data_IF_244793304044
#
_entry.id   IF_244793304044
#
_cell.length_a   1.000
_cell.length_b   1.000
_cell.length_c   1.000
_cell.angle_alpha   90.00
_cell.angle_beta   90.00
_cell.angle_gamma   90.00
#
_symmetry.space_group_name_H-M   'P 1'
#
loop_
_entity.id
_entity.type
_entity.pdbx_description
1 polymer ?
#
# COMPACT_ATOMS: atom_id res chain seq x y z
N UNK A 1 -27.43 -8.83 19.49
CA UNK A 1 -27.26 -8.58 18.15
C UNK A 1 -27.20 -10.55 17.34
N UNK A 2 -27.74 -10.93 16.34
CA UNK A 2 -27.37 -12.53 16.41
C UNK A 2 -26.85 -11.91 14.77
N UNK A 3 -25.84 -12.77 14.66
CA UNK A 3 -24.96 -12.74 13.79
C UNK A 3 -25.54 -13.92 13.17
N UNK A 4 -26.45 -12.74 11.76
CA UNK A 4 -26.97 -13.10 10.35
C UNK A 4 -26.14 -13.05 9.61
N UNK A 5 -25.90 -14.76 9.36
CA UNK A 5 -24.68 -15.14 8.26
C UNK A 5 -25.87 -14.47 7.01
N UNK A 6 -26.07 -13.64 6.37
CA UNK A 6 -27.10 -13.53 5.60
C UNK A 6 -25.76 -12.96 4.43
N UNK A 7 -24.74 -13.64 4.17
CA UNK A 7 -23.63 -14.05 3.38
C UNK A 7 -23.53 -15.33 3.21
N UNK A 8 -24.10 -15.63 1.57
CA UNK A 8 -23.96 -17.25 0.99
C UNK A 8 -22.07 -17.93 1.53
N UNK A 9 -22.90 -18.88 1.94
CA UNK A 9 -21.50 -19.93 2.42
C UNK A 9 -20.41 -19.51 1.24
N UNK A 10 -21.08 -19.70 -0.10
CA UNK A 10 -20.03 -19.62 -1.42
C UNK A 10 -19.14 -18.44 -1.65
N UNK A 11 -20.40 -17.06 -1.38
CA UNK A 11 -19.84 -16.06 -1.18
C UNK A 11 -18.86 -15.29 -0.27
N UNK A 12 -18.49 -16.10 1.20
CA UNK A 12 -18.05 -16.24 2.09
C UNK A 12 -16.55 -16.83 1.79
N UNK A 13 -16.76 -18.27 0.75
CA UNK A 13 -15.57 -18.65 0.75
C UNK A 13 -14.83 -18.31 -0.57
N UNK A 14 -15.75 -17.26 -1.60
CA UNK A 14 -15.09 -16.20 -2.84
C UNK A 14 -14.25 -15.51 -2.04
N UNK A 15 -14.65 -15.01 -1.42
CA UNK A 15 -14.31 -13.88 -0.81
C UNK A 15 -12.68 -13.84 0.43
N UNK A 16 -12.75 -15.01 0.88
CA UNK A 16 -12.03 -15.60 1.77
C UNK A 16 -10.80 -15.95 0.89
N UNK A 17 -10.87 -16.51 -0.01
CA UNK A 17 -9.70 -16.92 -1.48
C UNK A 17 -9.19 -15.68 -2.00
N UNK A 18 -10.44 -14.84 -2.74
CA UNK A 18 -9.94 -13.38 -2.81
C UNK A 18 -8.97 -12.31 -2.24
N UNK A 19 -9.11 -12.33 -0.84
CA UNK A 19 -8.79 -11.87 0.48
C UNK A 19 -7.39 -12.47 0.63
N UNK A 20 -7.07 -14.01 0.50
CA UNK A 20 -5.66 -14.47 0.32
C UNK A 20 -5.10 -14.41 -1.12
N UNK A 21 -5.44 -14.38 -1.83
CA UNK A 21 -4.52 -14.12 -3.43
C UNK A 21 -3.83 -12.55 -3.28
N UNK A 22 -5.28 -11.99 -2.84
CA UNK A 22 -4.81 -10.35 -2.69
C UNK A 22 -3.79 -10.17 -1.92
N UNK A 23 -3.62 -10.91 -0.62
CA UNK A 23 -3.10 -10.30 0.25
C UNK A 23 -1.51 -11.02 0.29
N UNK A 24 -1.61 -12.36 -0.65
CA UNK A 24 -0.31 -12.88 -0.98
C UNK A 24 0.04 -11.57 -2.35
N UNK A 25 -0.35 -10.98 -3.31
CA UNK A 25 -0.04 -9.89 -3.84
C UNK A 25 0.05 -8.94 -3.55
N UNK A 26 -0.64 -8.42 -2.41
CA UNK A 26 0.40 -7.18 -0.93
C UNK A 26 0.90 -7.81 -0.93
N UNK A 27 1.81 -8.63 -0.50
CA UNK A 27 2.78 -8.90 0.42
C UNK A 27 4.24 -9.03 -0.37
N UNK A 28 3.79 -9.16 -1.84
CA UNK A 28 4.78 -9.06 -2.82
C UNK A 28 4.62 -7.96 -3.34
N UNK A 29 3.52 -6.91 -3.88
CA UNK A 29 3.85 -5.67 -4.59
C UNK A 29 2.95 -5.11 -4.34
N UNK A 30 2.50 -5.16 -2.67
CA UNK A 30 1.87 -4.27 -1.90
C UNK A 30 0.79 -2.93 -2.23
N UNK A 31 -0.20 -4.07 -3.46
CA UNK A 31 -1.10 -3.17 -3.82
C UNK A 31 -2.66 -4.42 -3.91
N UNK A 32 -2.62 -5.07 -2.85
CA UNK A 32 -3.82 -5.77 -2.63
C UNK A 32 -4.69 -5.00 -2.32
N UNK A 33 -4.90 -4.08 -1.98
CA UNK A 33 -6.00 -3.24 -1.56
C UNK A 33 -6.74 -2.73 -2.92
N UNK A 34 -6.45 -2.47 -3.86
CA UNK A 34 -6.62 -3.02 -5.61
C UNK A 34 -7.60 -3.83 -5.71
N UNK A 35 -7.25 -4.89 -5.28
CA UNK A 35 -8.18 -6.40 -5.45
C UNK A 35 -9.13 -6.71 -4.56
N UNK A 36 -9.02 -6.65 -3.25
CA UNK A 36 -9.79 -6.20 -2.15
C UNK A 36 -10.72 -5.67 -2.20
N UNK A 37 -10.61 -4.31 -1.98
CA UNK A 37 -11.79 -2.91 -2.38
C UNK A 37 -12.62 -2.96 -3.21
N UNK A 38 -12.45 -3.49 -4.18
CA UNK A 38 -13.67 -3.55 -5.58
C UNK A 38 -14.68 -4.94 -4.99
N UNK A 39 -13.69 -5.86 -4.43
CA UNK A 39 -14.47 -7.01 -4.25
C UNK A 39 -15.44 -6.90 -2.85
N UNK A 40 -14.94 -6.32 -2.32
CA UNK A 40 -16.03 -5.81 -0.89
C UNK A 40 -16.71 -4.95 -1.52
N UNK A 41 -16.18 -3.99 -2.16
CA UNK A 41 -17.74 -3.31 -2.41
C UNK A 41 -18.83 -3.62 -3.42
N UNK A 42 -17.92 -4.69 -4.28
CA UNK A 42 -19.04 -5.66 -4.70
C UNK A 42 -19.45 -6.80 -4.37
N UNK A 43 -19.30 -6.95 -2.93
CA UNK A 43 -20.16 -8.03 -2.03
C UNK A 43 -21.11 -6.64 -1.27
N UNK A 44 -21.07 -5.33 -1.19
CA UNK A 44 -22.70 -4.92 -1.21
C UNK A 44 -22.05 -4.19 0.84
N UNK A 45 -21.00 -3.67 0.68
CA UNK A 45 -20.32 -3.57 1.52
C UNK A 45 -19.85 -2.40 2.01
N UNK A 46 -20.82 -1.26 3.02
CA UNK A 46 -20.12 0.14 2.68
C UNK A 46 -18.79 0.42 2.83
N UNK A 47 -18.32 1.64 2.19
CA UNK A 47 -17.14 1.82 1.92
C UNK A 47 -16.02 2.02 3.40
N UNK A 48 -16.68 2.58 4.14
CA UNK A 48 -16.10 2.84 5.77
C UNK A 48 -16.01 1.36 6.36
N UNK A 49 -16.40 0.56 6.01
CA UNK A 49 -16.24 -0.97 6.66
C UNK A 49 -14.87 -1.39 5.62
N UNK A 50 -15.23 -1.10 4.07
CA UNK A 50 -14.16 -1.37 3.09
C UNK A 50 -12.67 -1.15 3.43
N UNK A 51 -12.90 0.01 3.74
CA UNK A 51 -11.44 1.15 3.93
C UNK A 51 -10.66 0.38 5.16
N UNK A 52 -12.18 0.36 5.85
CA UNK A 52 -10.94 -0.37 7.73
C UNK A 52 -10.58 -1.46 7.75
N UNK A 53 -11.06 -2.46 7.03
CA UNK A 53 -10.92 -3.93 6.64
C UNK A 53 -9.82 -3.91 6.19
N UNK A 54 -9.51 -3.20 4.91
CA UNK A 54 -8.29 -2.68 4.02
C UNK A 54 -6.98 -2.67 4.39
N UNK A 55 -7.02 -1.56 5.85
CA UNK A 55 -6.19 -0.60 6.37
C UNK A 55 -5.69 -1.57 7.82
N UNK A 56 -6.45 -2.49 7.99
CA UNK A 56 -6.27 -3.19 9.19
C UNK A 56 -5.26 -4.38 8.60
N UNK A 57 -5.85 -5.03 7.48
CA UNK A 57 -4.95 -5.97 7.20
C UNK A 57 -3.63 -5.71 6.31
N UNK A 58 -3.63 -4.44 5.58
CA UNK A 58 -2.48 -3.88 5.16
C UNK A 58 -1.23 -3.24 5.89
N UNK A 59 -2.32 -3.02 7.62
CA UNK A 59 -0.73 -2.65 8.64
C UNK A 59 -0.38 -3.65 8.81
N UNK A 60 -1.11 -4.90 9.10
CA UNK A 60 -0.20 -6.77 9.53
C UNK A 60 0.73 -6.83 8.07
N UNK A 61 0.20 -6.91 7.33
CA UNK A 61 0.70 -7.07 5.92
C UNK A 61 2.03 -6.75 6.04
N UNK A 62 2.04 -5.43 5.84
CA UNK A 62 3.30 -4.07 5.93
C UNK A 62 4.39 -4.40 7.26
N UNK A 63 3.65 -4.60 8.71
CA UNK A 63 4.65 -4.66 9.79
C UNK A 63 5.49 -6.00 9.76
N UNK A 64 4.66 -7.05 8.78
CA UNK A 64 5.45 -8.33 9.04
C UNK A 64 6.22 -8.43 7.69
N UNK A 65 5.88 -7.91 6.73
CA UNK A 65 7.31 -7.46 5.76
C UNK A 65 8.57 -6.67 6.02
N UNK A 66 7.54 -5.47 7.00
CA UNK A 66 8.95 -4.48 7.20
C UNK A 66 9.88 -5.68 8.71
N UNK A 67 9.18 -6.07 9.35
CA UNK A 67 10.19 -7.26 10.52
C UNK A 67 10.86 -8.17 9.51
N UNK A 68 10.45 -8.90 8.71
CA UNK A 68 10.87 -9.42 7.75
C UNK A 68 12.34 -8.90 7.18
N UNK A 69 12.40 -7.80 6.47
CA UNK A 69 13.33 -7.42 5.51
C UNK A 69 14.09 -6.80 6.52
N UNK A 70 14.21 -6.16 8.03
CA UNK A 70 14.73 -5.72 9.15
C UNK A 70 15.53 -7.16 9.15
N UNK A 71 15.00 -7.93 9.58
CA UNK A 71 16.03 -9.41 10.39
C UNK A 71 16.69 -9.98 9.52
N UNK A 72 16.50 -9.50 7.79
CA UNK A 72 17.29 -9.93 7.06
C UNK A 72 18.58 -8.97 6.29
N UNK A 73 18.63 -7.62 6.79
CA UNK A 73 19.61 -6.81 7.16
C UNK A 73 19.22 -6.13 5.71
N UNK A 74 18.72 -6.19 4.89
CA UNK A 74 18.13 -5.90 3.78
C UNK A 74 17.97 -4.17 3.45
N UNK A 75 17.69 -3.43 4.22
CA UNK A 75 18.24 -2.04 4.54
C UNK A 75 18.52 -1.60 5.73
N UNK A 76 18.43 -0.59 5.86
CA UNK A 76 19.29 0.33 7.23
C UNK A 76 18.33 1.25 7.53
N UNK A 77 17.07 0.77 8.52
CA UNK A 77 16.03 2.56 9.03
C UNK A 77 16.54 3.61 8.96
N UNK A 78 17.94 3.72 9.52
CA UNK A 78 18.77 5.25 9.77
C UNK A 78 18.06 5.75 8.39
N UNK A 79 18.36 5.90 7.23
CA UNK A 79 18.28 6.03 6.11
C UNK A 79 16.89 6.67 5.45
N UNK A 80 16.12 6.08 5.92
CA UNK A 80 14.97 6.02 6.45
C UNK A 80 14.04 7.20 6.88
N UNK A 81 14.58 7.72 7.97
CA UNK A 81 14.00 8.33 9.09
C UNK A 81 13.15 9.34 8.61
N UNK A 82 13.51 9.85 7.63
CA UNK A 82 12.57 11.15 7.22
C UNK A 82 11.77 11.08 6.61
N UNK A 83 11.92 10.00 5.56
CA UNK A 83 10.33 9.50 4.37
C UNK A 83 9.43 8.53 5.67
N UNK A 84 9.82 7.83 7.16
CA UNK A 84 8.69 7.58 7.43
C UNK A 84 8.34 8.08 8.75
N UNK A 85 8.85 9.25 8.98
CA UNK A 85 8.43 10.73 10.00
C UNK A 85 7.44 11.06 8.81
N UNK A 86 7.60 11.52 7.49
CA UNK A 86 6.92 12.26 6.52
C UNK A 86 5.80 11.41 5.96
N UNK A 87 6.04 10.31 5.96
CA UNK A 87 4.51 8.91 5.90
C UNK A 87 3.52 9.10 7.06
N UNK A 88 4.18 9.04 8.89
CA UNK A 88 3.65 8.90 9.83
C UNK A 88 2.64 10.58 9.69
N UNK A 89 3.24 11.80 9.50
CA UNK A 89 2.44 12.93 9.51
C UNK A 89 1.40 12.88 8.41
N UNK A 90 1.73 12.59 7.22
CA UNK A 90 0.80 12.51 6.29
C UNK A 90 -0.47 11.38 6.27
N UNK A 91 0.08 10.51 7.19
CA UNK A 91 -1.12 9.21 7.48
C UNK A 91 -2.18 10.01 8.31
N UNK A 92 -1.33 10.44 9.27
CA UNK A 92 -2.39 11.26 10.39
C UNK A 92 -3.04 12.33 9.90
N UNK A 93 -2.68 13.22 9.23
CA UNK A 93 -3.10 14.36 8.33
C UNK A 93 -4.34 14.11 7.72
N UNK A 94 -4.01 13.19 6.68
CA UNK A 94 -4.68 12.11 5.57
C UNK A 94 -6.05 11.52 6.45
N UNK A 95 -5.78 10.82 7.42
CA UNK A 95 -6.78 10.24 8.38
C UNK A 95 -7.83 10.81 9.10
N UNK A 96 -7.14 11.90 9.48
CA UNK A 96 -8.17 12.96 10.35
C UNK A 96 -8.97 13.48 8.92
N UNK A 97 -8.02 14.25 8.20
CA UNK A 97 -9.44 14.83 6.41
C UNK A 97 -10.51 13.84 6.32
N UNK A 98 -9.75 12.35 6.05
CA UNK A 98 -11.26 11.24 5.67
C UNK A 98 -12.13 10.92 6.70
N UNK A 99 -11.95 11.02 8.00
CA UNK A 99 -13.01 11.12 9.57
C UNK A 99 -13.74 12.39 9.10
N UNK A 100 -13.28 13.16 8.42
CA UNK A 100 -14.44 14.77 8.32
C UNK A 100 -15.04 14.58 6.97
N UNK A 101 -14.36 13.51 6.14
CA UNK A 101 -15.56 13.54 4.96
C UNK A 101 -16.45 12.99 4.79
N UNK A 102 -18.39 13.00 4.14
CA UNK A 102 -19.16 12.62 4.26
C UNK A 102 -18.92 11.51 3.50
N UNK A 103 -19.86 10.74 4.40
CA UNK A 103 -20.04 8.78 3.79
C UNK A 103 -20.55 8.83 1.73
N UNK A 104 -20.99 9.43 1.34
CA UNK A 104 -21.68 9.59 0.22
C UNK A 104 -20.16 10.29 -0.78
N UNK A 105 -19.37 11.28 -0.45
CA UNK A 105 -18.16 11.32 -1.36
C UNK A 105 -17.10 10.19 -1.25
N UNK A 106 -17.28 9.42 0.12
CA UNK A 106 -16.50 7.69 -0.12
C UNK A 106 -17.34 7.10 -0.96
N UNK A 107 -18.02 6.76 -1.50
CA UNK A 107 -19.10 6.24 -2.02
C UNK A 107 -18.92 6.56 -3.49
N UNK A 108 -18.59 7.76 -3.95
CA UNK A 108 -18.38 8.25 -5.34
C UNK A 108 -17.38 7.91 -5.47
N UNK A 109 -16.27 8.52 -4.79
CA UNK A 109 -14.87 8.37 -5.09
C UNK A 109 -14.13 7.21 -5.15
N UNK A 110 -14.30 6.46 -3.97
CA UNK A 110 -13.38 4.88 -3.79
C UNK A 110 -13.07 4.31 -5.27
N UNK A 111 -14.38 3.98 -5.80
CA UNK A 111 -14.50 3.04 -7.26
C UNK A 111 -13.57 3.82 -8.06
N UNK A 112 -13.73 5.37 -8.18
CA UNK A 112 -12.63 6.31 -8.96
C UNK A 112 -11.53 6.06 -8.75
N UNK A 113 -11.08 6.63 -7.53
CA UNK A 113 -9.60 6.17 -7.19
C UNK A 113 -8.95 4.65 -7.24
N UNK A 114 -9.72 3.77 -7.17
CA UNK A 114 -8.98 2.35 -7.06
C UNK A 114 -8.91 1.94 -8.97
N UNK A 115 -10.43 2.68 -9.48
CA UNK A 115 -9.63 2.31 -11.10
C UNK A 115 -8.44 3.22 -11.34
N UNK A 116 -8.88 4.01 -11.41
CA UNK A 116 -7.59 5.02 -12.12
C UNK A 116 -6.17 5.30 -11.55
N UNK A 117 -6.05 4.16 -9.99
CA UNK A 117 -5.26 3.30 -9.71
C UNK A 117 -4.62 2.58 -10.41
N UNK A 118 -6.02 0.95 -10.53
CA UNK A 118 -5.49 0.27 -11.42
C UNK A 118 -4.94 0.67 -12.77
N UNK A 119 -5.22 1.47 -13.36
CA UNK A 119 -5.10 1.65 -14.85
C UNK A 119 -3.67 2.47 -14.58
N UNK A 120 -3.34 2.67 -13.72
CA UNK A 120 -1.71 3.55 -13.61
C UNK A 120 -0.89 2.45 -13.56
N UNK A 121 -1.55 1.78 -12.89
CA UNK A 121 -0.53 0.06 -12.25
C UNK A 121 -0.30 -0.57 -13.69
N UNK A 122 -1.59 -0.60 -14.43
CA UNK A 122 -1.30 -1.19 -15.64
C UNK A 122 -0.68 -1.09 -16.79
N UNK A 123 -0.62 0.33 -16.96
CA UNK A 123 -0.17 1.08 -18.13
C UNK A 123 0.97 1.82 -17.85
N UNK A 124 1.38 2.00 -16.50
CA UNK A 124 2.44 3.30 -16.37
C UNK A 124 4.40 2.41 -16.16
N UNK A 125 3.85 1.21 -16.93
CA UNK A 125 5.15 0.41 -16.99
C UNK A 125 6.26 0.42 -15.43
N UNK A 126 6.98 -0.65 -15.39
CA UNK A 126 7.95 -0.38 -14.17
C UNK A 126 9.07 0.29 -14.81
N UNK A 127 9.28 1.37 -14.12
CA UNK A 127 10.46 2.47 -14.52
C UNK A 127 11.89 1.59 -14.21
N UNK A 128 12.92 1.37 -15.55
CA UNK A 128 14.06 0.73 -15.77
C UNK A 128 14.68 1.50 -14.44
N UNK A 129 15.63 0.80 -13.52
CA UNK A 129 16.46 1.17 -13.12
C UNK A 129 17.72 1.53 -13.76
N UNK A 130 18.71 2.19 -13.54
CA UNK A 130 19.55 2.53 -14.02
C UNK A 130 20.70 1.46 -13.06
N UNK A 131 21.27 0.83 -14.06
CA UNK A 131 22.11 -0.58 -13.66
C UNK A 131 23.32 0.16 -13.01
N UNK A 132 23.49 1.35 -12.88
CA UNK A 132 24.54 1.86 -12.57
C UNK A 132 24.43 3.13 -11.67
N UNK A 133 24.94 3.23 -10.56
CA UNK A 133 25.74 4.34 -9.68
C UNK A 133 25.40 4.57 -8.41
N UNK A 134 26.26 4.42 -7.88
CA UNK A 134 26.97 5.37 -6.56
C UNK A 134 26.41 6.52 -6.23
N UNK A 135 24.88 6.97 -6.37
CA UNK A 135 24.39 8.10 -6.46
C UNK A 135 23.77 8.17 -4.99
N UNK A 136 23.58 8.79 -4.43
CA UNK A 136 23.56 9.30 -2.43
C UNK A 136 21.91 9.60 -2.55
N UNK A 137 21.91 8.93 -1.45
CA UNK A 137 20.00 9.12 -1.14
C UNK A 137 20.10 10.57 -1.16
N UNK A 138 18.96 11.39 -1.51
CA UNK A 138 18.68 12.83 -1.57
C UNK A 138 17.58 12.92 -0.57
N UNK A 139 18.09 12.82 0.89
CA UNK A 139 17.70 13.64 2.09
C UNK A 139 16.07 14.55 1.62
N UNK A 140 16.25 15.29 1.10
CA UNK A 140 15.47 17.00 0.54
C UNK A 140 14.04 16.21 0.09
N UNK A 141 13.95 15.33 -0.68
CA UNK A 141 12.72 14.53 -0.96
C UNK A 141 12.13 13.69 -0.51
N UNK A 142 12.58 12.64 0.59
CA UNK A 142 11.95 11.72 1.38
C UNK A 142 11.02 12.61 2.33
N UNK A 143 10.92 13.35 3.06
CA UNK A 143 9.67 13.85 3.89
C UNK A 143 8.76 14.61 2.79
N UNK A 144 8.76 15.26 1.62
CA UNK A 144 7.68 15.25 0.77
C UNK A 144 7.42 14.06 0.00
N UNK A 145 7.76 13.12 -0.50
CA UNK A 145 7.37 12.11 -0.73
C UNK A 145 6.62 11.15 0.15
N UNK A 146 7.53 10.78 1.43
CA UNK A 146 6.76 10.42 2.39
C UNK A 146 5.37 11.06 3.13
N UNK A 147 5.10 12.66 3.23
CA UNK A 147 4.16 13.09 3.53
C UNK A 147 2.91 12.65 2.13
N UNK A 148 3.44 13.38 0.97
CA UNK A 148 2.16 12.97 -0.09
C UNK A 148 2.06 11.41 -0.13
N UNK A 149 2.91 10.71 -0.16
CA UNK A 149 2.35 8.95 0.26
C UNK A 149 1.35 8.59 1.40
N UNK A 150 1.74 9.22 2.43
CA UNK A 150 1.34 8.75 3.85
C UNK A 150 -0.37 9.56 3.89
N UNK A 151 -0.24 10.65 3.09
CA UNK A 151 -1.60 11.19 3.14
C UNK A 151 -2.81 10.27 2.00
N UNK A 152 -2.37 10.48 1.22
CA UNK A 152 -2.64 9.33 0.51
C UNK A 152 -3.49 8.10 1.05
N UNK A 153 -2.08 7.56 1.40
CA UNK A 153 -2.55 6.30 2.13
C UNK A 153 -3.47 6.27 3.53
N UNK A 154 -3.61 7.77 4.52
CA UNK A 154 -4.47 8.27 5.27
C UNK A 154 -5.54 8.14 4.74
N UNK A 155 -5.75 8.74 3.51
CA UNK A 155 -7.38 9.44 2.73
C UNK A 155 -7.97 7.96 2.36
N UNK A 156 -7.48 7.34 1.20
CA UNK A 156 -7.92 6.38 0.63
C UNK A 156 -6.82 5.00 1.05
N UNK A 157 -5.72 4.91 0.32
CA UNK A 157 -5.19 3.59 1.23
C UNK A 157 -4.64 2.54 -0.37
N UNK A 158 -5.85 2.24 -1.13
CA UNK A 158 -5.41 1.19 -1.95
C UNK A 158 -4.13 1.63 -3.02
N UNK A 159 -3.38 0.45 -2.94
CA UNK A 159 -1.78 0.47 -4.21
C UNK A 159 -1.12 1.32 -3.40
N UNK A 160 -1.12 1.81 -2.14
CA UNK A 160 0.24 2.74 -1.50
C UNK A 160 1.33 2.09 -1.56
N UNK A 161 1.56 0.80 -1.63
CA UNK A 161 2.35 -0.02 -1.22
C UNK A 161 3.29 0.29 -2.98
N UNK A 162 2.87 -0.33 -4.27
CA UNK A 162 2.76 -0.22 -5.16
C UNK A 162 3.45 1.15 -5.78
N UNK A 163 2.79 2.16 -5.13
CA UNK A 163 3.11 3.81 -5.19
C UNK A 163 4.51 4.30 -4.60
N UNK A 164 4.29 3.90 -3.43
CA UNK A 164 5.83 3.54 -2.84
C UNK A 164 7.03 2.95 -3.27
N UNK A 165 6.83 1.88 -4.49
CA UNK A 165 7.67 0.91 -5.07
C UNK A 165 8.05 1.97 -6.76
N UNK A 166 6.72 2.41 -6.90
CA UNK A 166 7.69 3.22 -8.22
C UNK A 166 8.02 4.55 -7.69
N UNK A 167 7.66 5.03 -6.69
CA UNK A 167 7.93 6.73 -6.38
C UNK A 167 9.57 6.46 -5.86
N UNK A 168 10.16 5.37 -5.21
CA UNK A 168 10.87 5.29 -4.58
C UNK A 168 11.71 4.52 -6.05
N UNK A 169 11.45 3.88 -6.93
CA UNK A 169 12.41 3.66 -8.12
C UNK A 169 12.94 4.61 -9.00
N UNK A 170 11.75 6.09 -9.09
CA UNK A 170 12.19 7.25 -9.78
C UNK A 170 12.94 8.28 -8.90
N UNK A 171 13.04 7.96 -7.80
CA UNK A 171 13.39 9.20 -7.03
C UNK A 171 14.77 8.69 -6.46
N UNK A 172 15.15 7.33 -6.68
CA UNK A 172 16.05 6.60 -6.08
C UNK A 172 16.34 5.51 -6.64
N UNK A 173 16.70 5.28 -7.70
CA UNK A 173 16.96 4.46 -8.55
C UNK A 173 18.51 3.58 -8.23
N UNK A 174 19.02 3.71 -7.29
CA UNK A 174 20.53 3.21 -7.01
C UNK A 174 20.29 1.98 -5.97
N UNK A 175 18.94 1.75 -5.10
CA UNK A 175 18.55 1.10 -3.92
C UNK A 175 17.97 -0.33 -3.94
N UNK A 176 17.56 -0.78 -5.57
CA UNK A 176 16.95 -2.22 -5.71
C UNK A 176 18.30 -3.08 -6.93
N UNK A 177 19.54 -2.55 -7.01
CA UNK A 177 20.30 -3.51 -7.74
C UNK A 177 21.32 -4.40 -6.82
N UNK A 178 21.37 -4.02 -5.82
CA UNK A 178 22.17 -5.38 -5.01
C UNK A 178 21.33 -6.75 -5.16
N UNK A 179 21.79 -7.59 -5.30
CA UNK A 179 21.44 -9.07 -4.99
C UNK A 179 21.75 -9.17 -3.40
N UNK A 180 20.69 -8.92 -2.98
CA UNK A 180 21.61 -9.62 -1.58
C UNK A 180 23.07 -10.28 -1.56
N UNK A 181 23.99 -10.00 -1.04
CA UNK A 181 25.20 -10.79 -0.76
C UNK A 181 24.74 -11.70 -0.19
N UNK A 182 24.69 -12.77 -0.99
CA UNK A 182 24.28 -14.28 0.26
C UNK A 182 25.85 -14.24 0.76
N UNK A 183 25.74 -14.47 1.98
CA UNK A 183 26.94 -14.97 2.48
C UNK A 183 27.50 -16.36 2.21
N UNK A 184 28.17 -16.42 1.27
CA UNK A 184 28.54 -17.35 0.27
C UNK A 184 29.47 -18.24 1.77
N UNK A 185 28.75 -19.28 2.20
CA UNK A 185 29.09 -20.24 2.81
C UNK A 185 30.28 -21.04 2.09
#
# INVERSE_FOLDING_TARGET
MPFELSVDLTTLAILALVAFIAGFIDAIAGGGGLLTTPALLTAGLPPHLVLGTNKLSSTFGSATASFTFYRRKLFHPRQWTHAIVGTLVGALTGAIVAHYLPAEWLNKMLPVIVFACGLYLLFGGTPKAPLDSDAPIKKKWQSSQGFSLGFYDGVAGPGTGAFWTVSSLLLYPSTWSRPAAWPAA
#
